data_IF_791995383204
#
_entry.id   IF_791995383204
#
_cell.length_a   1.000
_cell.length_b   1.000
_cell.length_c   1.000
_cell.angle_alpha   90.00
_cell.angle_beta   90.00
_cell.angle_gamma   90.00
#
_symmetry.space_group_name_H-M   'P 1'
#
loop_
_entity.id
_entity.type
_entity.pdbx_description
1 polymer ?
#
# COMPACT_ATOMS: atom_id res chain seq x y z
N UNK A 1 56.07 -14.78 31.40
CA UNK A 1 54.59 -14.42 31.57
C UNK A 1 53.36 -13.43 31.51
N UNK A 2 54.03 -12.27 31.01
CA UNK A 2 53.20 -10.90 31.33
C UNK A 2 52.42 -10.63 30.28
N UNK A 3 52.25 -11.23 28.90
CA UNK A 3 51.73 -10.54 27.33
C UNK A 3 50.06 -11.61 27.29
N UNK A 4 49.98 -12.32 28.32
CA UNK A 4 48.61 -13.18 28.30
C UNK A 4 47.19 -12.59 29.15
N UNK A 5 47.64 -11.27 29.87
CA UNK A 5 46.69 -10.65 30.40
C UNK A 5 46.32 -9.07 29.84
N UNK A 6 47.49 -9.06 29.02
CA UNK A 6 46.98 -8.20 28.10
C UNK A 6 46.32 -8.06 26.69
N UNK A 7 46.20 -9.26 26.53
CA UNK A 7 45.01 -9.62 25.22
C UNK A 7 43.67 -9.77 25.94
N UNK A 8 43.47 -10.67 27.04
CA UNK A 8 41.87 -10.29 27.52
C UNK A 8 41.46 -9.02 27.71
N UNK A 9 42.38 -7.74 28.54
CA UNK A 9 41.47 -6.70 28.53
C UNK A 9 41.33 -5.73 27.54
N UNK A 10 41.24 -6.19 26.10
CA UNK A 10 41.11 -5.26 24.71
C UNK A 10 40.31 -6.26 24.00
N UNK A 11 40.61 -7.60 24.39
CA UNK A 11 39.65 -8.54 23.39
C UNK A 11 38.26 -8.45 23.80
N UNK A 12 38.17 -8.09 25.24
CA UNK A 12 36.57 -8.77 25.64
C UNK A 12 36.05 -7.08 26.17
N UNK A 13 36.33 -6.08 25.42
CA UNK A 13 35.54 -4.67 25.44
C UNK A 13 35.24 -4.75 23.48
N UNK A 14 36.16 -5.29 23.09
CA UNK A 14 35.99 -4.86 21.49
C UNK A 14 35.07 -5.71 21.53
N UNK A 15 34.55 -7.15 21.87
CA UNK A 15 33.76 -8.17 21.12
C UNK A 15 32.21 -7.82 21.83
N UNK A 16 32.33 -6.73 23.10
CA UNK A 16 30.91 -6.37 23.75
C UNK A 16 30.72 -5.55 23.01
N UNK A 17 31.42 -4.44 22.41
CA UNK A 17 30.89 -3.23 21.70
C UNK A 17 29.98 -3.50 20.24
N UNK A 18 30.53 -5.06 19.20
CA UNK A 18 30.49 -5.08 18.46
C UNK A 18 28.94 -5.80 18.30
N UNK A 19 29.00 -6.43 19.66
CA UNK A 19 27.30 -7.17 19.82
C UNK A 19 26.21 -6.38 20.24
N UNK A 20 26.80 -5.26 20.54
CA UNK A 20 25.82 -4.07 20.76
C UNK A 20 25.50 -3.25 20.00
N UNK A 21 25.81 -2.93 18.73
CA UNK A 21 25.93 -1.96 17.49
C UNK A 21 25.10 -2.57 16.89
N UNK A 22 24.48 -4.01 16.44
CA UNK A 22 23.83 -4.90 15.63
C UNK A 22 22.12 -5.16 15.65
N UNK A 23 21.88 -4.16 16.46
CA UNK A 23 20.05 -4.36 16.21
C UNK A 23 19.75 -3.33 15.28
N UNK A 24 19.90 -3.93 13.93
CA UNK A 24 19.11 -2.83 12.72
C UNK A 24 17.51 -3.46 13.03
N UNK A 25 16.66 -2.19 13.80
CA UNK A 25 15.05 -2.64 13.44
C UNK A 25 15.04 -2.93 11.83
N UNK A 26 14.12 -3.94 11.28
CA UNK A 26 13.34 -3.68 10.26
C UNK A 26 12.58 -3.16 10.06
N UNK A 27 12.55 -1.63 9.48
CA UNK A 27 11.24 -1.08 9.24
C UNK A 27 10.45 -1.77 8.60
N UNK A 28 9.00 -2.02 8.17
CA UNK A 28 8.44 -2.84 7.26
C UNK A 28 8.01 -1.28 6.37
N UNK A 29 8.59 -2.00 5.00
CA UNK A 29 8.74 -1.18 3.56
C UNK A 29 7.47 -1.21 2.67
N UNK A 30 7.10 -0.51 2.71
CA UNK A 30 5.67 -1.03 1.46
C UNK A 30 5.66 -0.24 0.16
N UNK A 31 5.74 -0.95 -0.90
CA UNK A 31 5.46 -0.27 -2.31
C UNK A 31 3.84 -0.26 -2.62
N UNK A 32 4.01 0.26 -3.52
CA UNK A 32 2.55 0.80 -4.00
C UNK A 32 2.43 1.00 -5.39
N UNK A 33 1.51 0.71 -6.36
CA UNK A 33 1.32 1.03 -7.30
C UNK A 33 -0.18 1.65 -8.21
N UNK A 34 -0.53 2.67 -8.30
CA UNK A 34 -1.52 3.36 -8.57
C UNK A 34 -2.26 3.10 -10.09
N UNK A 35 -2.90 2.25 -9.70
CA UNK A 35 -3.59 1.68 -11.53
C UNK A 35 -4.41 2.89 -11.54
N UNK A 36 -5.15 3.37 -10.92
CA UNK A 36 -6.37 4.26 -11.72
C UNK A 36 -6.36 5.53 -11.06
N UNK A 37 -6.82 6.64 -11.69
CA UNK A 37 -6.83 7.78 -11.19
C UNK A 37 -7.82 8.67 -12.01
N UNK A 38 -8.14 9.63 -11.80
CA UNK A 38 -9.40 10.82 -12.77
C UNK A 38 -8.17 11.92 -13.02
N UNK A 39 -6.84 11.71 -12.15
CA UNK A 39 -5.68 12.85 -12.85
C UNK A 39 -4.70 11.80 -13.25
N UNK A 40 -4.94 12.91 -14.94
CA UNK A 40 -3.83 12.34 -15.97
C UNK A 40 -2.18 12.09 -15.04
N UNK A 41 -1.63 10.71 -15.45
CA UNK A 41 -0.03 10.84 -15.06
C UNK A 41 0.13 10.44 -13.55
N UNK A 42 -0.89 10.11 -13.05
CA UNK A 42 -0.49 10.08 -11.51
C UNK A 42 -0.98 8.45 -11.32
N UNK A 43 -1.55 7.55 -12.21
CA UNK A 43 -1.59 6.34 -12.46
C UNK A 43 -1.54 5.44 -13.72
N UNK A 44 -1.65 4.16 -13.69
CA UNK A 44 -1.26 3.77 -14.76
C UNK A 44 -2.18 4.00 -15.73
N UNK A 45 -3.53 4.07 -15.44
CA UNK A 45 -4.93 4.27 -16.45
C UNK A 45 -5.48 5.99 -16.22
N UNK A 46 -6.40 6.31 -16.55
CA UNK A 46 -6.53 7.27 -16.26
C UNK A 46 -8.47 7.27 -16.29
N UNK A 47 -9.07 7.13 -15.47
CA UNK A 47 -10.71 7.21 -15.64
C UNK A 47 -11.28 8.31 -14.57
N UNK A 48 -12.11 8.67 -16.07
CA UNK A 48 -13.13 10.38 -15.80
C UNK A 48 -13.97 9.97 -14.72
N UNK A 49 -14.30 8.18 -14.30
CA UNK A 49 -15.56 7.95 -13.28
C UNK A 49 -14.61 7.93 -12.32
N UNK A 50 -13.93 7.84 -11.90
CA UNK A 50 -12.76 7.79 -10.11
C UNK A 50 -12.52 9.03 -9.81
N UNK A 51 -13.97 10.11 -9.67
CA UNK A 51 -13.65 11.14 -8.96
C UNK A 51 -14.61 11.25 -7.32
N UNK A 52 -13.59 11.84 -6.64
CA UNK A 52 -13.64 11.54 -5.18
C UNK A 52 -14.28 10.15 -4.76
N UNK A 53 -13.93 8.56 -4.51
CA UNK A 53 -14.40 7.84 -4.13
C UNK A 53 -14.02 7.29 -3.03
N UNK A 54 -15.45 7.07 -2.08
CA UNK A 54 -15.56 6.86 -0.72
C UNK A 54 -15.22 5.54 -0.11
N UNK A 55 -15.35 4.46 -0.97
CA UNK A 55 -15.82 3.15 -0.34
C UNK A 55 -15.04 2.30 -1.54
N UNK A 56 -14.70 0.99 -0.86
CA UNK A 56 -14.21 -0.14 -1.68
C UNK A 56 -14.79 -1.12 -1.47
N UNK A 57 -15.04 -2.50 -2.17
CA UNK A 57 -15.17 -3.63 -1.93
C UNK A 57 -14.79 -5.02 -2.75
N UNK A 58 -13.87 -5.47 -2.32
CA UNK A 58 -13.65 -7.10 -3.16
C UNK A 58 -14.30 -8.20 -3.27
N UNK A 59 -14.88 -8.88 -4.46
CA UNK A 59 -15.56 -9.91 -4.50
C UNK A 59 -14.55 -11.16 -4.19
N UNK A 60 -15.42 -11.94 -4.21
CA UNK A 60 -14.55 -13.25 -3.87
C UNK A 60 -14.27 -13.77 -5.67
N UNK A 61 -14.53 -13.24 -6.26
CA UNK A 61 -13.81 -13.60 -7.85
C UNK A 61 -12.72 -12.50 -8.22
N UNK A 62 -12.31 -11.50 -7.25
CA UNK A 62 -11.59 -10.35 -7.10
C UNK A 62 -11.92 -9.42 -8.16
N UNK A 63 -13.01 -9.09 -8.40
CA UNK A 63 -13.52 -8.02 -8.87
C UNK A 63 -13.42 -6.99 -7.61
N UNK A 64 -13.13 -5.82 -7.96
CA UNK A 64 -12.80 -4.77 -6.83
C UNK A 64 -14.08 -3.97 -7.28
N UNK A 65 -15.03 -3.67 -6.65
CA UNK A 65 -16.15 -2.55 -6.83
C UNK A 65 -15.42 -1.04 -5.92
N UNK A 66 -15.18 -0.24 -6.69
CA UNK A 66 -15.35 1.63 -5.97
C UNK A 66 -16.77 2.24 -5.96
N UNK A 67 -16.90 2.81 -4.88
CA UNK A 67 -18.02 3.64 -4.95
C UNK A 67 -17.30 5.26 -5.71
N UNK A 68 -17.68 5.83 -6.40
CA UNK A 68 -17.11 7.12 -7.09
C UNK A 68 -18.29 8.24 -7.13
N UNK A 69 -18.14 8.96 -5.55
CA UNK A 69 -19.32 9.57 -4.71
C UNK A 69 -19.33 11.00 -6.31
N UNK A 70 -17.81 11.20 -7.03
CA UNK A 70 -18.09 12.75 -7.33
C UNK A 70 -18.64 12.59 -8.90
N UNK A 71 -19.20 11.20 -9.30
CA UNK A 71 -19.75 10.98 -10.49
C UNK A 71 -20.79 10.10 -10.04
N UNK A 72 -21.23 9.68 -9.45
CA UNK A 72 -22.54 8.74 -8.79
C UNK A 72 -23.00 7.74 -9.33
N UNK A 73 -21.84 7.20 -9.53
CA UNK A 73 -21.50 5.73 -10.20
C UNK A 73 -20.54 4.58 -8.96
N UNK A 74 -20.74 3.60 -9.20
CA UNK A 74 -19.47 2.49 -9.17
C UNK A 74 -18.72 1.56 -10.10
N UNK A 75 -17.98 2.06 -10.11
CA UNK A 75 -17.10 1.15 -11.11
C UNK A 75 -16.27 0.15 -10.83
N UNK A 76 -15.61 -0.84 -11.50
CA UNK A 76 -15.54 -2.25 -11.56
C UNK A 76 -13.82 -2.43 -11.91
N UNK A 77 -13.06 -3.10 -11.26
CA UNK A 77 -12.30 -2.82 -11.65
C UNK A 77 -11.30 -4.53 -11.66
N UNK A 78 -10.60 -4.97 -12.43
CA UNK A 78 -9.70 -6.21 -11.76
C UNK A 78 -8.73 -6.12 -11.01
N UNK A 79 -8.07 -7.14 -10.78
CA UNK A 79 -6.81 -7.29 -9.56
C UNK A 79 -5.57 -6.53 -10.17
N UNK A 80 -5.36 -6.21 -11.30
CA UNK A 80 -4.28 -5.73 -12.20
C UNK A 80 -4.70 -4.12 -12.61
N UNK A 81 -5.76 -3.55 -11.88
CA UNK A 81 -6.33 -2.15 -12.11
C UNK A 81 -7.18 -2.18 -13.12
N UNK A 82 -6.97 -2.71 -14.85
CA UNK A 82 -7.51 -2.89 -15.96
C UNK A 82 -9.31 -2.79 -15.01
N UNK A 83 -10.31 -1.61 -16.05
CA UNK A 83 -11.87 -1.56 -15.92
C UNK A 83 -12.34 -2.51 -16.38
N UNK A 84 -13.95 -2.85 -15.56
CA UNK A 84 -14.81 -3.60 -16.51
C UNK A 84 -15.76 -2.21 -17.11
N UNK A 85 -16.58 -2.92 -17.93
CA UNK A 85 -17.00 -2.33 -18.65
C UNK A 85 -18.36 -1.78 -18.12
N UNK A 86 -18.72 -2.62 -17.57
CA UNK A 86 -19.71 -2.35 -16.13
C UNK A 86 -19.88 -0.96 -15.20
N UNK A 87 -20.71 0.07 -15.53
CA UNK A 87 -20.67 1.49 -14.21
C UNK A 87 -21.58 1.12 -14.29
N UNK A 88 -21.93 1.10 -12.59
CA UNK A 88 -23.27 1.13 -12.03
C UNK A 88 -23.85 2.34 -11.66
N UNK A 89 -24.79 3.04 -11.83
CA UNK A 89 -25.45 4.17 -11.42
C UNK A 89 -26.08 3.86 -9.71
N UNK A 90 -25.49 4.93 -9.31
CA UNK A 90 -25.57 5.11 -7.56
C UNK A 90 -26.90 5.96 -7.24
N UNK A 91 -28.11 5.17 -7.03
CA UNK A 91 -29.66 5.90 -6.74
C UNK A 91 -29.16 6.94 -5.66
N UNK A 92 -29.91 8.47 -6.26
CA UNK A 92 -29.68 9.46 -5.33
C UNK A 92 -30.42 9.03 -4.10
N UNK A 93 -29.86 10.12 -3.09
CA UNK A 93 -30.44 9.38 -1.60
C UNK A 93 -32.20 9.82 -1.91
N UNK A 94 -32.94 11.13 -2.25
CA UNK A 94 -33.89 11.67 -2.88
C UNK A 94 -34.75 10.21 -3.33
N UNK A 95 -34.58 9.08 -3.86
CA UNK A 95 -35.24 8.20 -4.63
C UNK A 95 -35.25 6.84 -3.78
N UNK A 96 -34.52 7.17 -2.49
CA UNK A 96 -34.54 5.73 -1.70
C UNK A 96 -35.77 5.86 -0.51
N UNK A 97 -36.54 5.08 -0.98
CA UNK A 97 -37.67 5.02 0.02
C UNK A 97 -37.44 3.52 1.06
#
# INVERSE_FOLDING_TARGET
>A
MKKIHAYTKIALPVLAAAILTATSGRADTYSWTNFQSDIPGVAQHVDPNLVNPWGMAASAGGTIWVSDNGTGVSTLYHQDGTAVDLVVTIPTAARNR
#
